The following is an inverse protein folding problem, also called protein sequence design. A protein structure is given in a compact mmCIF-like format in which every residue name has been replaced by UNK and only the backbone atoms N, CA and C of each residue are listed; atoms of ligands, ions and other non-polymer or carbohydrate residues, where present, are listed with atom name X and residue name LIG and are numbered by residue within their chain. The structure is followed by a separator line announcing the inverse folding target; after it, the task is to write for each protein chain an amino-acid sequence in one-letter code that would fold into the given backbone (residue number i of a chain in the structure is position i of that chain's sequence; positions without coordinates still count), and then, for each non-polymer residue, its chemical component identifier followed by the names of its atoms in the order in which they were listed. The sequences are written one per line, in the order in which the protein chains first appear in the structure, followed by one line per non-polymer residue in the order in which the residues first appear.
data_IF_971751154260
#
_entry.id   IF_971751154260
#
_cell.length_a   1.000
_cell.length_b   1.000
_cell.length_c   1.000
_cell.angle_alpha   90.00
_cell.angle_beta   90.00
_cell.angle_gamma   90.00
#
_symmetry.space_group_name_H-M   'P 1'
#
loop_
_entity.id
_entity.type
_entity.pdbx_description
1 polymer ?
#
# COMPACT_ATOMS: atom_id res chain seq x y z
N UNK A 1 12.80 19.37 -14.87
CA UNK A 1 12.45 18.43 -13.80
C UNK A 1 11.85 17.30 -14.18
N UNK A 2 12.93 16.15 -13.48
CA UNK A 2 12.26 14.79 -13.53
C UNK A 2 11.18 14.83 -14.09
N UNK A 3 10.63 14.44 -14.99
CA UNK A 3 9.55 13.56 -15.94
C UNK A 3 9.22 12.27 -15.31
N UNK A 4 8.48 11.50 -14.84
CA UNK A 4 8.19 10.46 -14.46
C UNK A 4 7.51 10.12 -15.44
N UNK A 5 7.51 8.35 -16.35
CA UNK A 5 6.38 7.55 -17.08
C UNK A 5 5.62 6.81 -16.38
N UNK A 6 4.24 7.14 -16.45
CA UNK A 6 3.39 6.18 -15.49
C UNK A 6 3.10 4.74 -16.78
N UNK A 7 3.43 4.00 -15.97
CA UNK A 7 3.61 2.68 -16.75
C UNK A 7 2.70 1.76 -15.66
N UNK A 8 1.38 1.61 -16.49
CA UNK A 8 0.50 0.61 -15.36
C UNK A 8 0.99 -1.32 -15.23
N UNK A 9 0.85 -1.63 -14.39
CA UNK A 9 1.39 -2.61 -13.75
C UNK A 9 0.00 -3.50 -13.32
N UNK A 10 0.06 -4.89 -13.65
CA UNK A 10 -0.81 -6.17 -13.28
C UNK A 10 -0.93 -6.41 -11.69
N UNK A 11 -1.36 -5.92 -10.66
CA UNK A 11 -1.26 -6.97 -9.84
C UNK A 11 -2.18 -7.74 -9.66
N UNK A 12 -1.31 -8.84 -8.76
CA UNK A 12 -1.68 -10.26 -8.58
C UNK A 12 -2.03 -10.48 -7.07
N UNK A 13 -2.50 -9.76 -6.12
CA UNK A 13 -2.65 -9.97 -4.56
C UNK A 13 -2.80 -11.44 -4.20
N UNK A 14 -1.97 -12.25 -3.23
CA UNK A 14 -2.78 -13.52 -2.55
C UNK A 14 -2.68 -13.02 -1.73
N UNK A 15 -3.85 -13.90 -1.41
CA UNK A 15 -4.70 -13.76 -0.25
C UNK A 15 -4.22 -14.90 0.75
N UNK A 16 -2.81 -14.59 2.02
CA UNK A 16 -2.53 -15.58 3.30
C UNK A 16 -2.95 -15.08 4.02
N UNK A 17 -4.02 -15.91 4.65
CA UNK A 17 -4.67 -16.20 6.39
C UNK A 17 -3.84 -15.95 7.23
N UNK A 18 -2.97 -16.38 7.07
CA UNK A 18 -1.70 -16.21 8.23
C UNK A 18 -1.27 -14.45 8.39
N UNK A 19 -1.01 -13.97 7.13
CA UNK A 19 -0.44 -12.70 6.83
C UNK A 19 -1.61 -11.80 7.17
N UNK A 20 -2.54 -12.24 7.41
CA UNK A 20 -3.69 -11.59 7.23
C UNK A 20 -4.28 -11.48 8.92
N UNK A 21 -3.92 -12.43 9.12
CA UNK A 21 -4.71 -12.59 10.93
C UNK A 21 -3.13 -11.88 11.68
N UNK A 22 -1.62 -11.68 11.06
CA UNK A 22 -0.72 -10.68 11.76
C UNK A 22 -1.03 -9.16 11.27
N UNK A 23 -1.66 -8.96 10.45
CA UNK A 23 -2.32 -7.51 10.08
C UNK A 23 -3.19 -7.42 11.01
N UNK A 24 -4.27 -8.33 11.30
CA UNK A 24 -5.49 -7.88 11.35
C UNK A 24 -5.23 -8.43 13.36
N UNK A 25 -3.92 -8.32 13.92
CA UNK A 25 -3.70 -8.91 15.17
C UNK A 25 -4.13 -9.84 15.59
N UNK A 26 -4.96 -10.87 15.04
CA UNK A 26 -6.15 -11.41 15.49
C UNK A 26 -5.28 -13.13 15.70
N UNK A 27 -5.56 -14.08 16.55
CA UNK A 27 -5.56 -15.52 16.39
C UNK A 27 -5.89 -16.42 16.07
N UNK A 28 -7.25 -15.57 15.52
CA UNK A 28 -8.47 -16.89 15.06
C UNK A 28 -9.11 -16.02 13.61
N UNK A 29 -9.89 -16.18 12.95
CA UNK A 29 -11.09 -15.60 11.92
C UNK A 29 -11.88 -16.97 11.93
N UNK A 30 -13.14 -16.11 12.50
CA UNK A 30 -14.74 -17.34 12.27
C UNK A 30 -14.85 -17.28 10.56
N UNK A 31 -15.52 -18.18 9.92
CA UNK A 31 -15.75 -18.61 8.75
C UNK A 31 -16.57 -17.68 8.42
N UNK A 32 -17.27 -17.02 9.25
CA UNK A 32 -18.82 -16.24 8.19
C UNK A 32 -18.04 -14.90 8.03
N UNK A 33 -16.72 -14.52 8.29
CA UNK A 33 -16.14 -13.70 7.97
C UNK A 33 -15.15 -13.89 6.89
N UNK A 34 -14.60 -14.84 6.73
CA UNK A 34 -14.11 -15.38 5.39
C UNK A 34 -14.92 -15.73 4.21
N UNK A 35 -16.17 -15.76 4.45
CA UNK A 35 -17.37 -16.20 3.45
C UNK A 35 -17.88 -14.69 3.09
N UNK A 36 -17.79 -13.75 4.10
CA UNK A 36 -18.05 -12.45 3.45
C UNK A 36 -16.79 -11.59 2.89
N UNK A 37 -15.84 -11.77 3.08
CA UNK A 37 -14.46 -11.63 2.17
C UNK A 37 -14.19 -12.05 1.19
N UNK A 38 -14.60 -12.63 0.56
CA UNK A 38 -14.70 -13.20 -0.78
C UNK A 38 -15.46 -12.47 -2.00
N UNK A 39 -16.19 -11.64 -1.43
CA UNK A 39 -17.16 -11.29 -2.86
C UNK A 39 -16.38 -9.86 -2.63
N UNK A 40 -15.37 -9.34 -1.92
CA UNK A 40 -15.37 -8.38 -1.69
C UNK A 40 -13.83 -8.06 -2.33
N UNK A 41 -12.72 -9.19 -1.93
CA UNK A 41 -11.43 -9.70 -2.29
C UNK A 41 -11.29 -9.87 -3.19
N UNK A 42 -12.43 -10.57 -4.49
CA UNK A 42 -12.38 -10.67 -5.74
C UNK A 42 -12.57 -9.45 -6.64
N UNK A 43 -13.59 -8.77 -6.38
CA UNK A 43 -13.72 -7.22 -6.64
C UNK A 43 -12.83 -6.43 -6.78
N UNK A 44 -12.29 -5.98 -5.38
CA UNK A 44 -11.39 -5.45 -5.04
C UNK A 44 -9.80 -5.71 -5.69
N UNK A 45 -9.52 -6.96 -6.35
CA UNK A 45 -8.29 -7.46 -6.76
C UNK A 45 -8.83 -7.15 -8.15
N UNK A 46 -9.77 -7.47 -8.77
CA UNK A 46 -9.84 -7.55 -10.00
C UNK A 46 -10.10 -5.79 -10.52
N UNK A 47 -10.94 -4.81 -9.89
CA UNK A 47 -11.34 -3.56 -10.22
C UNK A 47 -10.77 -2.29 -9.20
N UNK A 48 -10.19 -2.59 -8.07
CA UNK A 48 -10.56 -0.93 -7.00
C UNK A 48 -8.78 -1.25 -7.33
N UNK A 49 -8.13 -2.53 -7.10
CA UNK A 49 -6.32 -2.39 -6.72
C UNK A 49 -5.85 -2.10 -7.91
N UNK A 50 -5.11 -0.61 -8.30
CA UNK A 50 -4.16 0.02 -9.02
C UNK A 50 -2.81 -0.04 -8.83
N UNK A 51 -2.03 -0.60 -9.36
CA UNK A 51 0.08 -0.78 -9.45
C UNK A 51 0.29 -0.19 -10.90
N UNK A 52 1.63 0.72 -10.40
CA UNK A 52 2.13 1.76 -11.60
C UNK A 52 3.82 1.44 -11.44
N UNK A 53 4.47 1.47 -11.96
CA UNK A 53 6.23 1.84 -11.95
C UNK A 53 5.90 3.12 -12.67
N UNK A 54 6.50 4.06 -11.33
CA UNK A 54 7.13 5.38 -12.24
C UNK A 54 8.62 5.49 -12.25
N UNK A 55 8.19 5.51 -13.58
CA UNK A 55 10.11 5.74 -14.23
C UNK A 55 10.69 6.92 -14.55
N UNK A 56 11.44 7.71 -13.56
CA UNK A 56 12.17 8.50 -14.55
C UNK A 56 12.96 8.24 -15.62
N UNK A 57 12.55 9.86 -16.27
CA UNK A 57 12.80 9.55 -17.29
C UNK A 57 14.38 10.31 -17.80
N UNK A 58 14.79 11.25 -16.77
CA UNK A 58 16.00 11.91 -16.99
C UNK A 58 16.66 11.75 -16.01
N UNK A 59 17.31 10.06 -15.42
CA UNK A 59 17.84 9.51 -14.68
C UNK A 59 17.66 7.95 -14.29
N UNK A 60 18.28 7.62 -13.31
CA UNK A 60 17.96 6.49 -12.77
C UNK A 60 17.41 6.68 -11.56
N UNK A 61 15.88 5.88 -11.54
CA UNK A 61 14.93 5.87 -10.24
C UNK A 61 14.16 5.21 -10.66
N UNK A 62 13.70 4.25 -10.22
CA UNK A 62 11.86 3.16 -10.09
C UNK A 62 11.50 3.53 -8.86
N UNK A 63 10.15 3.78 -9.02
CA UNK A 63 9.41 3.85 -7.64
C UNK A 63 7.85 2.87 -7.80
N UNK A 64 7.82 1.48 -7.53
CA UNK A 64 5.95 0.86 -7.38
C UNK A 64 5.48 1.78 -6.62
N UNK A 65 4.34 2.31 -7.12
CA UNK A 65 2.96 2.77 -6.54
C UNK A 65 2.02 1.72 -6.38
N UNK A 66 1.55 1.50 -5.72
CA UNK A 66 -0.20 0.79 -5.45
C UNK A 66 -0.93 1.36 -4.73
N UNK A 67 -2.20 1.22 -4.43
CA UNK A 67 -3.21 1.76 -3.98
C UNK A 67 -4.82 0.71 -3.96
N UNK A 68 -5.40 1.22 -3.25
CA UNK A 68 -7.04 0.99 -3.32
C UNK A 68 -7.88 1.92 -4.02
N UNK A 69 -8.57 2.08 -4.52
CA UNK A 69 -8.84 3.53 -5.27
C UNK A 69 -10.29 3.98 -4.18
N UNK A 70 -10.79 5.32 -4.13
CA UNK A 70 -11.94 5.79 -2.91
C UNK A 70 -13.17 5.08 -2.77
N UNK A 71 -13.05 3.75 -3.43
CA UNK A 71 -14.98 2.65 -3.10
C UNK A 71 -14.17 1.96 -2.00
N UNK A 72 -12.96 1.64 -2.38
CA UNK A 72 -13.07 0.76 -0.74
C UNK A 72 -12.86 1.34 0.37
N UNK A 73 -12.06 2.48 0.64
CA UNK A 73 -12.28 3.31 1.45
C UNK A 73 -13.73 3.98 1.78
N UNK A 74 -14.39 4.18 0.84
CA UNK A 74 -16.32 3.88 1.67
C UNK A 74 -16.88 2.93 1.88
N UNK A 75 -16.60 2.23 1.18
CA UNK A 75 -17.25 0.79 1.68
C UNK A 75 -16.22 -0.21 3.29
N UNK A 76 -15.50 0.54 3.67
CA UNK A 76 -14.81 0.18 4.77
C UNK A 76 -15.16 1.15 6.12
N UNK A 77 -15.38 2.36 5.50
CA UNK A 77 -16.16 3.18 6.75
C UNK A 77 -17.51 2.72 6.94
N UNK A 78 -18.62 2.50 5.72
CA UNK A 78 -19.67 2.22 5.88
C UNK A 78 -19.83 0.82 6.89
N UNK A 79 -18.97 -0.03 6.69
CA UNK A 79 -19.16 -0.86 7.74
C UNK A 79 -17.90 -0.58 8.74
N UNK A 80 -17.50 0.11 9.03
CA UNK A 80 -17.38 0.35 10.09
C UNK A 80 -18.52 1.25 11.10
N UNK A 81 -19.11 1.91 10.12
CA UNK A 81 -20.20 2.76 10.93
C UNK A 81 -21.89 1.95 11.69
N UNK A 82 -21.36 0.41 10.97
CA UNK A 82 -22.33 -0.44 11.22
C UNK A 82 -21.59 -1.33 12.63
N UNK A 83 -20.37 -1.72 12.45
CA UNK A 83 -19.55 -2.67 13.17
C UNK A 83 -18.19 -2.24 13.18
N UNK A 84 -17.62 -1.77 14.31
CA UNK A 84 -16.12 -1.34 14.23
C UNK A 84 -15.41 -2.74 14.24
N UNK A 85 -15.54 -3.36 14.64
CA UNK A 85 -15.03 -5.25 15.20
C UNK A 85 -14.86 -5.57 13.59
N UNK A 86 -16.12 -5.64 12.62
CA UNK A 86 -16.09 -5.50 11.32
C UNK A 86 -15.15 -5.09 10.68
N UNK A 87 -15.53 -3.77 10.37
CA UNK A 87 -14.39 -2.36 10.09
C UNK A 87 -12.89 -2.64 9.89
N UNK A 88 -12.71 -2.70 11.13
CA UNK A 88 -11.48 -3.69 11.29
C UNK A 88 -10.57 -4.68 10.91
N UNK A 89 -11.31 -5.53 10.91
CA UNK A 89 -11.46 -6.88 9.88
C UNK A 89 -11.30 -6.34 8.11
N UNK A 90 -11.96 -6.11 7.69
CA UNK A 90 -12.19 -5.50 6.48
C UNK A 90 -11.09 -4.42 6.19
N UNK A 91 -10.30 -3.19 6.68
CA UNK A 91 -9.29 -2.33 6.92
C UNK A 91 -8.36 -3.41 6.83
N UNK A 92 -7.70 -4.06 7.54
CA UNK A 92 -6.79 -5.02 7.79
C UNK A 92 -6.61 -6.06 6.26
N UNK A 93 -7.88 -6.41 5.99
CA UNK A 93 -7.75 -7.00 4.56
C UNK A 93 -7.42 -6.22 3.44
N UNK A 94 -7.75 -4.91 3.13
CA UNK A 94 -7.39 -3.96 2.54
C UNK A 94 -5.75 -3.97 2.56
N UNK A 95 -5.45 -3.65 4.26
CA UNK A 95 -4.09 -3.69 4.07
C UNK A 95 -3.33 -4.48 3.28
N UNK A 96 -3.44 -6.49 3.82
CA UNK A 96 -3.19 -7.58 3.38
C UNK A 96 -2.97 -7.57 1.80
N UNK A 97 -4.24 -7.17 1.09
CA UNK A 97 -4.43 -6.71 -0.38
C UNK A 97 -3.20 -6.06 -1.60
N UNK A 98 -2.82 -4.48 -0.81
CA UNK A 98 -1.59 -3.93 -1.28
C UNK A 98 -0.12 -4.42 -0.76
N UNK A 99 -0.18 -5.02 0.45
CA UNK A 99 1.18 -5.29 0.51
C UNK A 99 0.96 -6.63 0.06
N UNK A 100 0.76 -7.42 -0.38
CA UNK A 100 1.02 -8.77 -0.93
C UNK A 100 0.88 -8.57 -2.11
N UNK A 101 0.23 -7.76 -2.93
CA UNK A 101 0.77 -6.83 -3.99
C UNK A 101 1.72 -6.64 -4.20
N UNK A 102 2.45 -5.70 -3.45
CA UNK A 102 3.97 -5.07 -3.12
C UNK A 102 5.01 -5.91 -3.05
N UNK A 103 4.35 -7.31 -1.94
CA UNK A 103 5.31 -8.78 -2.09
C UNK A 103 5.38 -9.41 -3.49
N UNK A 104 4.93 -8.90 -4.59
CA UNK A 104 4.59 -9.48 -5.56
C UNK A 104 5.68 -8.98 -6.53
N UNK A 105 5.54 -7.94 -6.60
CA UNK A 105 6.93 -7.47 -7.20
C UNK A 105 7.92 -6.96 -6.58
N UNK A 106 8.27 -6.59 -5.04
CA UNK A 106 9.06 -6.59 -4.53
C UNK A 106 9.54 -7.78 -3.26
N UNK A 107 10.03 -8.76 -3.70
CA UNK A 107 9.90 -10.05 -2.80
C UNK A 107 10.97 -9.23 -1.22
N UNK A 108 11.75 -8.83 -1.13
CA UNK A 108 12.40 -8.47 -0.05
C UNK A 108 11.42 -8.12 0.71
N UNK A 109 10.44 -7.34 0.30
CA UNK A 109 8.96 -7.30 1.64
C UNK A 109 8.76 -8.64 2.20
N UNK A 110 8.65 -9.51 1.54
CA UNK A 110 8.37 -11.03 2.09
C UNK A 110 9.35 -11.60 3.01
N UNK A 111 10.89 -11.30 2.65
CA UNK A 111 11.65 -11.37 3.91
C UNK A 111 11.77 -10.28 4.77
N UNK A 112 10.76 -10.25 5.61
CA UNK A 112 10.53 -9.23 6.42
C UNK A 112 10.91 -7.83 6.68
N UNK A 113 11.80 -7.34 4.96
CA UNK A 113 11.52 -5.89 4.82
C UNK A 113 11.04 -4.59 4.76
N UNK A 114 11.25 -3.90 5.31
CA UNK A 114 9.84 -2.77 5.01
C UNK A 114 10.21 -2.21 3.91
N UNK A 115 8.31 -1.38 3.44
CA UNK A 115 8.71 -0.58 2.41
C UNK A 115 8.95 0.66 2.82
N UNK A 116 10.10 1.13 2.38
CA UNK A 116 10.69 2.31 2.52
C UNK A 116 10.14 3.41 1.86
N UNK A 117 9.38 4.17 2.09
CA UNK A 117 8.41 5.50 2.06
C UNK A 117 9.89 6.86 1.49
N UNK A 118 10.09 6.58 0.17
CA UNK A 118 11.02 7.66 0.00
C UNK A 118 9.99 8.56 -0.27
N UNK A 119 11.05 10.11 -0.08
CA UNK A 119 10.79 11.81 0.02
C UNK A 119 10.15 11.72 -1.53
N UNK A 120 8.68 11.98 -1.95
CA UNK A 120 8.80 12.23 -3.53
C UNK A 120 8.97 13.71 -3.71
N UNK A 121 9.43 13.69 -4.88
CA UNK A 121 10.06 14.77 -5.99
C UNK A 121 8.75 15.34 -6.29
N UNK A 122 9.06 16.63 -7.27
CA UNK A 122 8.21 17.43 -7.59
C UNK A 122 7.81 16.28 -9.14
N UNK A 123 8.45 15.62 -9.78
CA UNK A 123 8.47 14.77 -10.63
C UNK A 123 7.24 13.54 -9.88
N UNK A 124 7.27 13.06 -9.18
CA UNK A 124 6.58 11.92 -8.90
C UNK A 124 5.07 12.70 -7.95
N UNK A 125 4.93 13.81 -7.80
CA UNK A 125 3.98 14.80 -7.20
C UNK A 125 3.52 14.89 -8.63
N UNK A 126 4.31 15.60 -9.81
CA UNK A 126 2.54 15.74 -11.10
C UNK A 126 2.57 14.26 -11.33
N UNK A 127 3.78 12.68 -11.49
CA UNK A 127 2.74 11.38 -11.65
C UNK A 127 1.68 11.47 -10.81
N UNK A 128 1.53 11.93 -9.76
CA UNK A 128 0.32 12.03 -8.80
C UNK A 128 -0.93 12.46 -9.07
N UNK A 129 -0.30 13.88 -9.51
CA UNK A 129 -1.30 14.68 -10.28
C UNK A 129 -2.30 14.18 -11.37
N UNK A 130 -1.51 13.44 -12.21
CA UNK A 130 -1.87 12.66 -13.19
C UNK A 130 -2.64 11.79 -12.83
N UNK A 131 -2.42 11.41 -11.94
CA UNK A 131 -3.96 9.60 -11.07
C UNK A 131 -4.72 10.17 -10.84
N UNK A 132 -4.76 11.36 -10.65
CA UNK A 132 -5.92 12.46 -9.46
C UNK A 132 -5.17 11.67 -7.74
N UNK A 133 -4.29 11.99 -7.43
CA UNK A 133 -3.16 11.53 -6.28
C UNK A 133 -2.66 12.62 -5.53
N UNK A 134 -3.28 13.48 -4.26
CA UNK A 134 -2.64 14.34 -3.78
C UNK A 134 -1.81 13.97 -2.51
N UNK A 135 -0.46 14.09 -2.37
CA UNK A 135 0.03 14.05 -1.41
C UNK A 135 0.29 14.94 -0.44
N UNK A 136 0.53 14.63 1.06
CA UNK A 136 0.35 15.32 2.33
C UNK A 136 1.13 14.91 2.84
N UNK A 137 1.24 16.45 3.66
CA UNK A 137 2.94 16.74 4.58
C UNK A 137 3.16 15.30 5.50
N UNK A 138 2.15 14.74 6.19
CA UNK A 138 1.83 13.49 6.72
C UNK A 138 3.06 12.37 6.28
N UNK A 139 2.84 12.30 5.06
CA UNK A 139 3.82 11.20 4.44
C UNK A 139 2.44 10.32 3.52
N UNK A 140 1.42 10.72 3.25
CA UNK A 140 -0.02 9.82 2.66
C UNK A 140 -0.29 10.56 1.96
N UNK A 141 -1.22 9.85 0.81
CA UNK A 141 -1.86 9.86 0.05
C UNK A 141 -3.51 10.41 0.35
N UNK A 142 -4.10 10.94 -0.76
CA UNK A 142 -5.85 10.98 -0.68
C UNK A 142 -6.43 9.56 -0.77
N UNK A 143 -5.74 8.15 -0.80
CA UNK A 143 -5.96 6.88 -0.59
C UNK A 143 -5.00 6.29 0.92
N UNK A 144 -6.49 6.01 1.89
CA UNK A 144 -6.12 5.02 3.00
C UNK A 144 -4.87 4.15 3.02
N UNK A 145 -5.33 3.12 1.84
CA UNK A 145 -4.76 2.29 1.01
C UNK A 145 -3.25 2.36 0.41
N UNK A 146 -2.84 2.70 0.68
CA UNK A 146 -1.01 2.85 -0.80
C UNK A 146 0.08 3.07 -0.10
N UNK A 147 0.60 2.02 -1.12
CA UNK A 147 2.63 1.66 -0.76
C UNK A 147 3.33 2.53 -2.21
N UNK A 148 4.50 3.65 -2.02
CA UNK A 148 4.90 4.17 -2.22
C UNK A 148 6.35 3.35 -2.20
N UNK A 149 7.21 3.25 -2.73
CA UNK A 149 8.98 2.06 -2.40
C UNK A 149 9.61 2.60 -3.80
N UNK A 150 10.65 2.26 -3.54
CA UNK A 150 11.84 2.08 -4.41
C UNK A 150 11.71 0.78 -5.13
N UNK A 151 12.02 0.68 -6.42
CA UNK A 151 11.62 -0.48 -7.06
C UNK A 151 12.49 -0.77 -8.28
N UNK A 152 14.04 -1.34 -8.30
CA UNK A 152 13.88 -2.65 -7.55
C UNK A 152 14.00 -2.27 -5.54
N UNK A 153 13.81 -3.05 -4.74
CA UNK A 153 14.29 -2.73 -3.36
C UNK A 153 15.58 -1.90 -3.27
N UNK A 154 15.51 -0.87 -2.71
CA UNK A 154 16.80 0.09 -2.04
C UNK A 154 16.31 0.52 -0.68
N UNK A 155 17.50 0.25 -0.03
CA UNK A 155 17.37 1.51 1.52
C UNK A 155 16.39 0.26 2.40
N UNK A 156 16.58 1.56 3.16
CA UNK A 156 15.68 1.05 4.41
C UNK A 156 15.07 2.43 5.19
N UNK A 157 15.25 2.41 6.44
CA UNK A 157 14.91 3.36 7.55
C UNK A 157 15.62 4.42 6.87
N UNK A 158 16.80 4.53 6.30
CA UNK A 158 18.25 5.63 5.98
C UNK A 158 17.22 6.54 4.71
N UNK A 159 16.46 5.92 4.45
CA UNK A 159 15.86 6.90 2.80
C UNK A 159 14.56 6.76 3.29
N UNK A 160 13.64 6.51 4.21
CA UNK A 160 12.32 6.46 4.47
C UNK A 160 12.12 7.75 4.80
N UNK A 161 11.15 8.37 4.21
CA UNK A 161 10.49 9.68 4.79
C UNK A 161 9.74 9.64 6.33
N UNK A 162 9.25 8.60 6.35
CA UNK A 162 8.71 8.35 7.89
C UNK A 162 9.89 7.83 9.28
N UNK A 163 10.91 7.78 8.55
CA UNK A 163 12.11 7.50 9.73
C UNK A 163 12.15 7.96 11.31
N UNK A 164 11.45 9.41 10.96
CA UNK A 164 11.48 9.90 12.37
C UNK A 164 10.71 9.48 13.24
N UNK A 165 9.59 8.98 12.96
CA UNK A 165 8.41 9.09 13.25
C UNK A 165 7.87 7.55 13.74
N UNK A 166 9.01 6.99 12.70
CA UNK A 166 7.87 5.16 13.24
C UNK A 166 8.26 4.81 13.60
N UNK A 167 7.74 3.95 15.01
CA UNK A 167 8.50 3.24 16.46
C UNK A 167 9.11 1.92 15.73
N UNK A 168 9.17 1.34 14.65
CA UNK A 168 10.84 -0.13 14.33
C UNK A 168 11.43 0.98 13.43
N UNK A 169 11.85 2.46 13.42
CA UNK A 169 12.74 3.13 12.83
C UNK A 169 14.39 2.50 13.54
N UNK A 170 15.04 2.11 12.73
CA UNK A 170 16.41 1.74 12.90
C UNK A 170 17.34 3.11 13.00
N UNK A 171 16.59 4.11 12.68
CA UNK A 171 17.71 5.79 12.52
C UNK A 171 17.12 6.34 13.37
N UNK A 172 15.96 6.57 13.93
CA UNK A 172 14.89 7.49 14.87
C UNK A 172 15.85 7.31 15.84
N UNK A 173 16.70 9.10 15.86
CA UNK A 173 17.81 9.49 16.67
C UNK A 173 17.48 9.14 18.19
N UNK A 174 18.69 8.79 18.81
CA UNK A 174 18.53 9.21 20.18
C UNK A 174 18.71 10.57 20.60
#
# INVERSE_FOLDING_TARGET
MPKYEINPLQPKPEFDIMYFMEIAGESRIDQEIMDEFEPYWDKWAAENIKAYELKNTEGEGKFLLIYLDEEVDNTIEGIWQDSPTHGLLFHAMAITMVMSSAQGFVPELSDGKCAPLPRPGEGILGAFDELGLTWNDEGTVNRKYAVLTPYPYTGGCEVCYLSATCPKSTVAKQ
#
